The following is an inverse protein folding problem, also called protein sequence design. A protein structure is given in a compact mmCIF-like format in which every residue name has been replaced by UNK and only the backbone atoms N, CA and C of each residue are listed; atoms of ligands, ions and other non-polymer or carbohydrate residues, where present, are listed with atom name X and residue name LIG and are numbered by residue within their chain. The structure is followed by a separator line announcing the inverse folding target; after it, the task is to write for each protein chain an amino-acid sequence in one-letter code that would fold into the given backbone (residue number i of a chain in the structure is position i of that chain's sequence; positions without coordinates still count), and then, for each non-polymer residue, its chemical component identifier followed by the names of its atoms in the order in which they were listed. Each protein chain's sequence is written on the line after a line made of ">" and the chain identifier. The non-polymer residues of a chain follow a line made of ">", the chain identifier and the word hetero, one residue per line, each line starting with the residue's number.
data_IF_153938955903
#
_entry.id   IF_153938955903
#
_cell.length_a   1.000
_cell.length_b   1.000
_cell.length_c   1.000
_cell.angle_alpha   90.00
_cell.angle_beta   90.00
_cell.angle_gamma   90.00
#
_symmetry.space_group_name_H-M   'P 1'
#
loop_
_entity.id
_entity.type
_entity.pdbx_description
1 polymer ?
#
# COMPACT_ATOMS: atom_id res chain seq x y z
N UNK A 1 34.33 -15.78 -34.54
CA UNK A 1 34.12 -14.54 -34.20
C UNK A 1 33.36 -13.71 -33.33
N UNK A 2 32.18 -14.57 -34.33
CA UNK A 2 30.78 -14.15 -33.78
C UNK A 2 30.10 -14.52 -32.38
N UNK A 3 30.86 -15.77 -31.76
CA UNK A 3 30.41 -16.46 -30.96
C UNK A 3 30.70 -15.50 -30.01
N UNK A 4 31.26 -14.62 -29.31
CA UNK A 4 31.63 -13.97 -28.24
C UNK A 4 30.32 -12.90 -28.11
N UNK A 5 29.81 -12.62 -29.03
CA UNK A 5 28.53 -11.46 -28.62
C UNK A 5 27.61 -11.85 -28.76
N UNK A 6 27.35 -13.21 -29.22
CA UNK A 6 25.86 -14.02 -29.20
C UNK A 6 26.08 -14.81 -27.90
N UNK A 7 27.60 -15.00 -26.99
CA UNK A 7 27.13 -15.49 -25.96
C UNK A 7 26.90 -14.96 -24.83
N UNK A 8 27.80 -13.46 -24.72
CA UNK A 8 27.55 -12.23 -24.55
C UNK A 8 26.29 -12.34 -24.16
N UNK A 9 25.36 -12.42 -24.99
CA UNK A 9 23.38 -11.30 -25.13
C UNK A 9 22.58 -12.09 -24.60
N UNK A 10 23.00 -13.49 -24.59
CA UNK A 10 22.49 -14.95 -23.80
C UNK A 10 22.73 -14.25 -22.27
N UNK A 11 23.57 -14.63 -22.24
CA UNK A 11 23.94 -14.22 -20.57
C UNK A 11 23.14 -13.22 -19.97
N UNK A 12 23.16 -11.64 -20.56
CA UNK A 12 22.25 -10.51 -20.16
C UNK A 12 21.00 -10.45 -20.37
N UNK A 13 20.30 -11.30 -21.55
CA UNK A 13 19.36 -12.04 -21.44
C UNK A 13 18.81 -12.50 -20.11
N UNK A 14 19.48 -13.17 -19.63
CA UNK A 14 18.87 -14.03 -18.21
C UNK A 14 19.42 -12.84 -16.82
N UNK A 15 19.92 -11.92 -16.63
CA UNK A 15 19.88 -11.18 -15.98
C UNK A 15 18.89 -10.55 -15.97
N UNK A 16 18.21 -9.87 -17.33
CA UNK A 16 17.31 -9.22 -17.10
C UNK A 16 15.95 -9.62 -16.79
N UNK A 17 15.71 -11.14 -17.40
CA UNK A 17 14.79 -11.98 -16.83
C UNK A 17 14.16 -11.75 -15.48
N UNK A 18 15.15 -12.09 -14.50
CA UNK A 18 15.15 -12.02 -13.12
C UNK A 18 14.94 -11.05 -12.65
N UNK A 19 15.08 -9.70 -12.94
CA UNK A 19 15.22 -8.27 -12.21
C UNK A 19 14.10 -7.29 -12.46
N UNK A 20 13.65 -7.41 -13.78
CA UNK A 20 12.35 -6.26 -13.73
C UNK A 20 10.79 -6.74 -13.77
N UNK A 21 11.14 -8.04 -14.27
CA UNK A 21 9.65 -8.91 -13.86
C UNK A 21 8.80 -8.72 -12.29
N UNK A 22 9.79 -8.34 -11.05
CA UNK A 22 9.15 -8.74 -9.99
C UNK A 22 9.06 -7.03 -9.35
N UNK A 23 9.22 -6.43 -9.90
CA UNK A 23 8.97 -5.09 -9.02
C UNK A 23 8.43 -3.73 -10.08
N UNK A 24 6.97 -3.75 -9.76
CA UNK A 24 5.72 -2.64 -10.58
C UNK A 24 5.51 -1.90 -9.73
N UNK A 25 5.51 -0.69 -10.28
CA UNK A 25 4.84 0.38 -9.06
C UNK A 25 3.81 1.33 -10.04
N UNK A 26 3.22 1.34 -9.39
CA UNK A 26 1.51 2.33 -9.67
C UNK A 26 1.22 3.37 -8.54
N UNK A 27 0.97 4.38 -9.79
CA UNK A 27 0.02 5.84 -8.82
C UNK A 27 -0.96 5.72 -9.00
N UNK A 28 -1.84 6.08 -8.11
CA UNK A 28 -3.33 6.40 -8.08
C UNK A 28 -3.31 7.71 -7.37
N UNK A 29 -4.43 8.85 -8.01
CA UNK A 29 -5.15 9.22 -7.50
C UNK A 29 -6.35 9.67 -6.25
N UNK A 30 -6.75 10.03 -4.95
CA UNK A 30 -7.67 9.69 -4.25
C UNK A 30 -8.36 10.53 -3.47
N UNK A 31 -9.59 10.95 -3.67
CA UNK A 31 -10.18 11.94 -3.03
C UNK A 31 -10.28 11.52 -1.17
N UNK A 32 -9.82 11.51 -0.58
CA UNK A 32 -10.38 10.65 0.50
C UNK A 32 -10.97 11.53 1.70
N UNK A 33 -11.99 11.44 2.60
CA UNK A 33 -12.52 11.81 3.82
C UNK A 33 -12.15 10.99 4.89
N UNK A 34 -12.37 11.42 5.94
CA UNK A 34 -11.42 10.70 7.09
C UNK A 34 -12.19 11.14 8.31
N UNK A 35 -12.51 9.63 9.48
CA UNK A 35 -13.08 10.23 10.75
C UNK A 35 -12.18 9.35 11.90
N UNK A 36 -12.37 10.11 12.94
CA UNK A 36 -11.52 9.55 13.91
C UNK A 36 -12.51 9.21 15.24
N UNK A 37 -12.86 7.69 15.15
CA UNK A 37 -14.75 7.87 16.25
C UNK A 37 -13.61 7.56 17.64
N UNK A 38 -12.73 7.46 17.57
CA UNK A 38 -12.62 7.08 19.29
C UNK A 38 -12.26 8.87 19.67
N UNK A 39 -12.27 10.06 18.64
CA UNK A 39 -12.22 11.20 19.32
C UNK A 39 -14.33 12.04 19.03
N UNK A 40 -14.94 11.16 19.14
CA UNK A 40 -16.19 11.80 19.00
C UNK A 40 -16.78 11.93 17.94
N UNK A 41 -16.56 11.19 16.77
CA UNK A 41 -16.42 10.83 15.58
C UNK A 41 -15.76 12.30 14.71
N UNK A 42 -14.81 12.56 15.10
CA UNK A 42 -14.27 13.45 14.53
C UNK A 42 -13.63 13.61 12.84
N UNK A 43 -14.80 14.61 12.03
CA UNK A 43 -14.41 14.36 11.10
C UNK A 43 -13.34 15.04 10.33
N UNK A 44 -12.69 14.60 9.42
CA UNK A 44 -11.91 15.83 8.42
C UNK A 44 -12.06 16.63 7.46
N UNK A 45 -10.99 16.98 7.09
CA UNK A 45 -11.78 17.68 5.85
C UNK A 45 -11.59 16.78 4.16
N UNK A 46 -11.71 16.15 3.57
CA UNK A 46 -11.48 15.81 2.35
C UNK A 46 -9.95 16.26 2.09
N UNK A 47 -8.92 15.13 1.44
CA UNK A 47 -7.75 15.47 0.75
C UNK A 47 -7.62 14.85 0.13
N UNK A 48 -6.74 15.09 -0.88
CA UNK A 48 -6.38 14.72 -2.46
C UNK A 48 -5.20 13.80 -2.20
N UNK A 49 -4.83 12.50 -2.30
CA UNK A 49 -3.84 11.91 -2.22
C UNK A 49 -3.53 11.31 -3.19
N UNK A 50 -1.99 10.85 -2.61
CA UNK A 50 -1.60 9.63 -4.02
C UNK A 50 -0.97 8.29 -3.41
N UNK A 51 -1.95 7.26 -3.92
CA UNK A 51 -1.85 6.44 -3.40
C UNK A 51 -0.48 5.47 -4.24
N UNK A 52 0.57 5.00 -3.50
CA UNK A 52 1.45 4.59 -4.63
C UNK A 52 1.18 2.60 -3.79
N UNK A 53 1.20 1.63 -5.32
CA UNK A 53 1.27 0.96 -5.08
C UNK A 53 2.32 -0.41 -5.72
N UNK A 54 3.04 -1.27 -4.70
CA UNK A 54 4.39 -1.65 -4.85
C UNK A 54 4.02 -2.93 -5.12
N UNK A 55 4.24 -4.25 -6.35
CA UNK A 55 4.01 -5.27 -6.28
C UNK A 55 5.41 -5.63 -6.30
N UNK A 56 5.83 -6.82 -5.68
CA UNK A 56 7.10 -7.59 -5.95
C UNK A 56 6.97 -8.63 -5.78
N UNK A 57 6.93 -10.10 -6.57
CA UNK A 57 6.53 -11.16 -6.24
C UNK A 57 5.19 -11.39 -5.84
N UNK A 58 4.90 -12.21 -4.54
CA UNK A 58 3.65 -12.27 -3.95
C UNK A 58 3.10 -10.99 -3.01
N UNK A 59 4.25 -10.07 -3.16
CA UNK A 59 4.17 -9.42 -1.84
C UNK A 59 3.60 -8.10 -2.55
N UNK A 60 2.96 -7.43 -1.64
CA UNK A 60 2.47 -6.42 -1.78
C UNK A 60 2.19 -4.92 -0.82
N UNK A 61 2.93 -3.80 -1.01
CA UNK A 61 2.86 -2.44 -0.53
C UNK A 61 1.70 -1.57 -1.42
N UNK A 62 1.16 -0.94 -0.57
CA UNK A 62 0.29 -0.01 -0.60
C UNK A 62 0.97 1.23 0.59
N UNK A 63 1.28 2.82 -0.03
CA UNK A 63 1.08 3.36 0.91
C UNK A 63 0.38 4.64 0.06
N UNK A 64 -0.72 5.14 1.54
CA UNK A 64 -1.33 6.92 1.00
C UNK A 64 -0.57 7.95 1.63
N UNK A 65 -0.41 9.01 0.37
CA UNK A 65 0.33 9.58 0.86
C UNK A 65 -0.53 11.23 0.86
N UNK A 66 -0.35 11.70 2.05
CA UNK A 66 -1.19 12.73 2.33
C UNK A 66 -0.78 13.19 3.41
N UNK A 67 -1.47 14.66 3.82
CA UNK A 67 -0.83 15.35 5.24
C UNK A 67 -1.45 14.73 6.42
N UNK A 68 -0.95 14.83 7.33
CA UNK A 68 -1.42 14.60 8.80
C UNK A 68 -1.37 13.40 9.07
N UNK A 69 -3.12 12.54 9.13
CA UNK A 69 -3.83 11.56 9.50
C UNK A 69 -3.85 10.98 8.17
N UNK A 70 -3.66 11.33 6.82
CA UNK A 70 -4.31 10.71 5.51
C UNK A 70 -2.92 10.06 5.02
N UNK A 71 -1.53 9.85 6.12
CA UNK A 71 -0.54 8.96 5.89
C UNK A 71 -0.53 7.92 5.98
N UNK A 72 -0.45 6.70 5.14
CA UNK A 72 -1.20 5.08 6.08
C UNK A 72 0.28 4.64 4.88
N UNK A 73 0.41 3.43 5.55
CA UNK A 73 2.00 2.67 4.72
C UNK A 73 1.19 0.74 5.30
N UNK A 74 1.14 0.25 4.29
CA UNK A 74 1.06 -1.30 5.04
C UNK A 74 1.75 -2.01 4.02
N UNK A 75 1.92 -3.26 3.86
CA UNK A 75 2.77 -4.02 3.83
C UNK A 75 2.71 -5.91 3.77
N UNK A 76 2.57 -6.33 3.09
CA UNK A 76 2.04 -7.87 2.92
C UNK A 76 3.54 -8.87 3.97
N UNK A 77 4.52 -8.04 3.79
CA UNK A 77 5.74 -8.72 4.43
C UNK A 77 5.70 -8.95 5.75
N UNK A 78 6.22 -9.73 5.97
CA UNK A 78 6.60 -10.10 7.38
C UNK A 78 7.93 -9.72 8.04
N UNK A 79 8.21 -9.03 8.81
CA UNK A 79 9.40 -9.17 9.33
C UNK A 79 9.91 -9.44 11.12
N UNK A 80 11.07 -8.66 11.20
CA UNK A 80 10.84 -8.68 12.97
C UNK A 80 9.82 -7.95 13.37
N UNK A 81 9.65 -6.54 13.01
CA UNK A 81 8.40 -5.64 13.35
C UNK A 81 7.13 -5.80 13.18
N UNK A 82 7.06 -6.64 12.03
CA UNK A 82 5.73 -6.33 11.73
C UNK A 82 5.05 -7.72 10.70
N UNK A 83 3.54 -7.82 11.23
CA UNK A 83 3.53 -8.58 10.30
C UNK A 83 2.18 -8.51 9.44
N UNK A 84 2.65 -8.56 7.96
CA UNK A 84 2.01 -8.12 7.05
C UNK A 84 1.12 -9.52 6.10
N UNK A 85 0.07 -9.04 5.84
CA UNK A 85 -0.64 -10.11 4.77
C UNK A 85 -1.76 -8.91 3.97
N UNK A 86 -1.43 -10.36 2.96
CA UNK A 86 -1.84 -10.13 1.77
C UNK A 86 -3.47 -10.30 1.40
N UNK A 87 -4.13 -9.09 1.24
CA UNK A 87 -5.72 -9.43 1.05
C UNK A 87 -6.60 -9.14 -0.31
N UNK A 88 -5.71 -9.51 -1.64
CA UNK A 88 -6.17 -9.19 -2.77
C UNK A 88 -6.88 -10.47 -3.30
N UNK A 89 -7.89 -10.30 -3.61
CA UNK A 89 -8.70 -10.99 -4.12
C UNK A 89 -8.78 -10.97 -5.77
N UNK A 90 -10.09 -11.44 -6.32
CA UNK A 90 -10.67 -10.95 -7.29
C UNK A 90 -11.48 -9.34 -7.48
N UNK A 91 -11.98 -9.21 -5.99
CA UNK A 91 -12.47 -7.86 -6.29
C UNK A 91 -12.03 -6.93 -5.41
N UNK A 92 -10.75 -7.07 -4.80
CA UNK A 92 -10.41 -6.13 -3.97
C UNK A 92 -8.55 -6.49 -4.18
N UNK A 93 -7.89 -5.42 -4.28
CA UNK A 93 -6.05 -4.84 -3.84
C UNK A 93 -6.18 -4.71 -2.67
N UNK A 94 -5.57 -5.32 -1.50
CA UNK A 94 -5.22 -4.57 -0.50
C UNK A 94 -4.22 -5.36 0.57
N UNK A 95 -4.09 -4.84 1.48
CA UNK A 95 -2.97 -5.15 2.30
C UNK A 95 -3.03 -4.41 3.87
N UNK A 96 -2.66 -5.76 4.55
CA UNK A 96 -2.47 -5.06 6.24
C UNK A 96 -1.37 -5.68 6.77
N UNK A 97 -1.27 -4.56 7.47
CA UNK A 97 0.28 -4.46 8.97
C UNK A 97 0.12 -4.51 10.06
N UNK A 98 0.42 -5.41 10.72
CA UNK A 98 0.23 -4.83 12.51
C UNK A 98 1.55 -4.87 13.20
N UNK A 99 1.95 -4.24 13.73
CA UNK A 99 3.22 -3.32 14.64
C UNK A 99 3.31 -4.52 15.54
N UNK A 100 4.44 -5.03 15.86
CA UNK A 100 4.07 -6.82 16.75
C UNK A 100 4.08 -6.26 18.31
N UNK A 101 5.32 -5.19 18.79
CA UNK A 101 5.50 -4.50 19.92
C UNK A 101 3.92 -3.64 20.30
N UNK A 102 3.69 -3.14 19.38
CA UNK A 102 2.42 -1.89 19.94
C UNK A 102 0.59 -2.55 19.57
N UNK A 103 0.92 -3.22 18.66
CA UNK A 103 -0.26 -3.94 18.03
C UNK A 103 -1.18 -2.76 17.23
N UNK A 104 -0.63 -2.19 16.64
CA UNK A 104 -1.40 -1.13 15.91
C UNK A 104 -1.58 -1.39 14.70
N UNK A 105 -1.99 -1.23 13.75
CA UNK A 105 -2.54 -1.91 12.48
C UNK A 105 -3.08 -1.10 11.81
N UNK A 106 -2.31 -1.00 10.38
CA UNK A 106 -2.72 -0.37 9.11
C UNK A 106 -3.00 -1.45 8.08
N UNK A 107 -4.21 -0.42 6.97
CA UNK A 107 -5.09 -1.33 5.89
C UNK A 107 -5.25 -0.23 5.37
N UNK A 108 -4.76 -1.23 3.93
CA UNK A 108 -5.51 -0.45 2.68
C UNK A 108 -5.69 -0.96 1.57
N UNK A 109 -7.16 -0.66 1.01
CA UNK A 109 -7.92 -1.53 -0.01
C UNK A 109 -8.66 -0.58 -0.84
N UNK A 110 -8.49 -1.36 -2.08
CA UNK A 110 -9.29 -0.38 -3.50
C UNK A 110 -10.02 -1.76 -3.93
N UNK A 111 -11.09 -1.38 -4.21
CA UNK A 111 -12.33 -2.36 -4.67
C UNK A 111 -11.82 -2.03 -6.12
N UNK A 112 -11.83 -3.04 -7.08
CA UNK A 112 -11.29 -3.12 -8.39
C UNK A 112 -12.39 -2.49 -9.41
N UNK A 113 -13.26 -2.99 -8.68
CA UNK A 113 -14.31 -2.20 -9.78
C UNK A 113 -15.13 -1.08 -9.51
N UNK A 114 -15.07 -0.75 -8.46
CA UNK A 114 -15.65 0.90 -8.21
C UNK A 114 -14.68 1.75 -7.88
N UNK A 115 -13.42 1.56 -7.49
CA UNK A 115 -11.98 2.22 -7.65
C UNK A 115 -12.43 2.93 -6.20
N UNK A 116 -13.12 2.79 -5.40
CA UNK A 116 -13.21 2.94 -3.95
C UNK A 116 -12.07 2.58 -3.03
N UNK A 117 -11.55 3.41 -2.61
CA UNK A 117 -10.41 2.85 -1.07
C UNK A 117 -10.91 3.11 0.06
N UNK A 118 -10.68 2.46 0.89
CA UNK A 118 -10.79 2.19 2.13
C UNK A 118 -8.98 1.83 3.02
N UNK A 119 -9.50 3.24 4.19
CA UNK A 119 -7.62 2.51 4.89
C UNK A 119 -7.97 3.02 5.92
N UNK A 120 -6.78 2.59 6.87
CA UNK A 120 -7.20 2.56 8.54
C UNK A 120 -5.72 2.89 8.96
N UNK A 121 -5.28 3.32 10.12
CA UNK A 121 -4.06 3.82 10.01
C UNK A 121 -4.18 3.87 11.71
N UNK A 122 -3.69 2.53 12.44
CA UNK A 122 -3.82 3.40 14.28
C UNK A 122 -2.44 4.24 14.78
N UNK A 123 -2.72 4.78 15.48
CA UNK A 123 -1.60 6.06 16.09
C UNK A 123 -2.25 6.10 16.93
N UNK A 124 -0.93 7.19 18.10
CA UNK A 124 -0.96 7.23 19.05
C UNK A 124 -1.44 9.00 18.94
N UNK A 125 -2.09 9.42 19.84
CA UNK A 125 -2.52 10.89 19.59
C UNK A 125 -3.06 11.20 21.09
N UNK A 126 -2.30 12.11 21.54
CA UNK A 126 -1.90 13.00 22.90
C UNK A 126 -2.25 11.63 23.55
N UNK A 127 -0.88 10.72 23.88
CA UNK A 127 -1.20 9.53 24.64
C UNK A 127 -3.07 8.62 24.22
N UNK A 128 -3.09 8.53 23.69
CA UNK A 128 -4.44 7.30 23.49
C UNK A 128 -4.03 7.41 22.01
N UNK A 129 -4.50 6.14 22.12
CA UNK A 129 -3.95 5.22 20.54
C UNK A 129 -6.08 5.32 19.95
N UNK A 130 -5.66 5.86 18.85
CA UNK A 130 -6.85 6.08 17.88
C UNK A 130 -7.01 5.35 16.29
N UNK A 131 -7.66 5.16 15.76
CA UNK A 131 -8.17 4.64 14.61
C UNK A 131 -8.57 5.74 13.50
N UNK A 132 -7.64 5.98 12.46
CA UNK A 132 -8.25 6.95 11.88
C UNK A 132 -9.08 6.04 10.23
N UNK A 133 -9.86 6.18 10.33
CA UNK A 133 -10.59 5.01 8.74
C UNK A 133 -10.84 5.96 7.87
N UNK A 134 -10.37 6.09 6.97
CA UNK A 134 -10.48 6.92 5.75
C UNK A 134 -10.97 6.20 4.36
N UNK A 135 -11.41 6.84 3.89
CA UNK A 135 -12.04 6.59 2.30
C UNK A 135 -12.71 7.55 1.40
N UNK A 136 -12.62 6.99 0.26
CA UNK A 136 -12.92 7.60 -0.60
C UNK A 136 -12.68 7.20 -2.22
N UNK A 137 -13.40 7.99 -3.78
CA UNK A 137 -12.69 7.24 -4.92
C UNK A 137 -11.77 7.73 -4.91
N UNK A 138 -11.06 6.84 -6.31
CA UNK A 138 -9.78 7.11 -6.64
C UNK A 138 -9.90 6.61 -8.29
N UNK A 139 -8.66 7.63 -9.01
CA UNK A 139 -8.67 7.54 -10.90
C UNK A 139 -7.67 6.72 -10.68
N UNK A 140 -8.00 6.39 -12.17
CA UNK A 140 -7.50 4.52 -12.61
C UNK A 140 -6.22 5.73 -13.26
N UNK A 141 -5.08 5.14 -13.09
CA UNK A 141 -4.08 5.57 -13.95
C UNK A 141 -4.16 5.66 -15.12
#
# INVERSE_FOLDING_TARGET
>A
MNFYARTTAVVLLGIFINQPIWAQTFKMSCELEGVIPALEDRKLKPEKVVVEIQTMGKNLFMKVVGTNFYTVQASSLTTEEFIGKNLTSEKLMGVTRKHKATGFESEVRIERETVMMTAFNDMDYRGKTVRVLLSGPCIRP
#
